data_IF_542332012233
#
_entry.id   IF_542332012233
#
_cell.length_a   1.000
_cell.length_b   1.000
_cell.length_c   1.000
_cell.angle_alpha   90.00
_cell.angle_beta   90.00
_cell.angle_gamma   90.00
#
_symmetry.space_group_name_H-M   'P 1'
#
loop_
_entity.id
_entity.type
_entity.pdbx_description
1 polymer ?
#
# COMPACT_ATOMS: atom_id res chain seq x y z
N UNK A 1 16.74 -7.37 -7.39
CA UNK A 1 17.64 -5.75 -7.20
C UNK A 1 16.46 -5.54 -6.23
N UNK A 2 17.06 -4.59 -5.84
CA UNK A 2 16.09 -3.35 -4.82
C UNK A 2 15.99 -2.39 -5.57
N UNK A 3 14.92 -1.90 -6.06
CA UNK A 3 14.27 -0.46 -7.06
C UNK A 3 13.89 0.59 -5.42
N UNK A 4 13.37 -0.03 -4.28
CA UNK A 4 13.29 1.40 -3.31
C UNK A 4 12.53 0.44 -2.52
N UNK A 5 12.95 1.96 -1.25
CA UNK A 5 12.27 1.29 -0.16
C UNK A 5 11.58 2.15 0.16
N UNK A 6 10.60 2.06 1.27
CA UNK A 6 9.45 3.00 1.76
C UNK A 6 9.49 2.90 3.25
N UNK A 7 8.95 4.31 4.28
CA UNK A 7 8.71 3.60 5.48
C UNK A 7 7.69 5.04 6.11
N UNK A 8 6.59 4.48 6.76
CA UNK A 8 5.83 5.44 7.21
C UNK A 8 5.64 5.04 9.09
N UNK A 9 5.08 6.19 9.51
CA UNK A 9 4.47 5.86 10.90
C UNK A 9 3.03 7.00 11.22
N UNK A 10 2.71 6.32 11.63
CA UNK A 10 1.34 6.96 11.96
C UNK A 10 0.85 7.05 13.01
N UNK A 11 0.23 8.28 13.77
CA UNK A 11 -0.75 8.24 15.05
C UNK A 11 -1.67 7.56 14.99
N UNK A 12 -2.09 6.42 15.89
CA UNK A 12 -3.59 5.93 15.79
C UNK A 12 -4.51 6.93 16.19
N UNK A 13 -4.32 7.72 16.99
CA UNK A 13 -5.69 8.68 17.54
C UNK A 13 -5.84 9.76 16.06
N UNK A 14 -4.99 10.05 15.29
CA UNK A 14 -4.85 10.68 13.87
C UNK A 14 -5.98 10.40 13.04
N UNK A 15 -5.49 8.86 12.97
CA UNK A 15 -6.37 7.72 11.78
C UNK A 15 -8.19 7.22 12.16
N UNK A 16 -7.49 7.17 13.67
CA UNK A 16 -9.23 7.02 14.15
C UNK A 16 -9.87 8.76 14.02
N UNK A 17 -9.54 9.61 14.41
CA UNK A 17 -10.56 10.62 14.05
C UNK A 17 -10.92 10.77 12.81
N UNK A 18 -9.55 10.56 11.52
CA UNK A 18 -9.83 10.09 10.12
C UNK A 18 -11.38 9.68 9.69
N UNK A 19 -11.43 8.21 10.71
CA UNK A 19 -11.97 7.67 9.78
C UNK A 19 -13.60 7.34 10.52
N UNK A 20 -14.03 8.79 11.10
CA UNK A 20 -15.10 9.25 11.55
C UNK A 20 -15.94 9.61 10.49
N UNK A 21 -15.26 9.95 9.07
CA UNK A 21 -15.26 10.68 8.47
C UNK A 21 -15.94 9.55 6.98
N UNK A 22 -17.12 9.61 6.53
CA UNK A 22 -16.95 8.76 5.02
C UNK A 22 -16.13 8.73 4.17
N UNK A 23 -16.54 10.22 3.75
CA UNK A 23 -15.41 10.43 2.84
C UNK A 23 -14.00 10.44 2.69
N UNK A 24 -13.43 10.10 4.18
CA UNK A 24 -11.67 10.00 4.04
C UNK A 24 -12.22 8.18 3.92
N UNK A 25 -12.78 7.12 4.57
CA UNK A 25 -13.03 6.47 4.43
C UNK A 25 -12.94 5.34 3.05
N UNK A 26 -14.32 6.32 2.25
CA UNK A 26 -14.21 5.91 0.52
C UNK A 26 -13.31 6.16 0.25
N UNK A 27 -12.51 7.37 0.06
CA UNK A 27 -11.80 7.86 -0.77
C UNK A 27 -10.56 7.08 -0.15
N UNK A 28 -10.55 6.55 0.76
CA UNK A 28 -8.51 6.03 1.14
C UNK A 28 -8.66 4.75 1.24
N UNK A 29 -10.15 3.76 1.38
CA UNK A 29 -9.81 2.21 1.72
C UNK A 29 -10.60 1.66 0.28
N UNK A 30 -10.84 0.49 -0.05
CA UNK A 30 -11.15 -0.12 -0.83
C UNK A 30 -12.25 -0.93 0.08
N UNK A 31 -13.17 -1.41 -0.16
CA UNK A 31 -14.50 -2.24 -0.01
C UNK A 31 -13.93 -3.61 1.03
N UNK A 32 -13.01 -4.26 0.60
CA UNK A 32 -12.06 -5.14 1.09
C UNK A 32 -11.41 -5.16 1.97
N UNK A 33 -10.88 -3.92 2.12
CA UNK A 33 -9.69 -3.71 3.27
C UNK A 33 -11.15 -2.86 4.16
N UNK A 34 -11.90 -2.64 3.67
CA UNK A 34 -13.03 -2.48 4.52
C UNK A 34 -13.57 -3.58 5.22
N UNK A 35 -14.04 -4.59 5.21
CA UNK A 35 -14.38 -5.26 5.16
C UNK A 35 -13.53 -6.29 5.95
N UNK A 36 -12.03 -6.88 5.35
CA UNK A 36 -10.89 -7.43 6.78
C UNK A 36 -11.08 -6.78 7.77
N UNK A 37 -11.21 -5.43 7.91
CA UNK A 37 -10.84 -4.91 8.87
C UNK A 37 -11.61 -5.43 10.02
N UNK A 38 -13.06 -5.33 9.69
CA UNK A 38 -14.11 -5.63 10.90
C UNK A 38 -14.46 -4.27 11.64
N UNK A 39 -14.57 -2.88 11.43
CA UNK A 39 -14.29 -2.01 12.32
C UNK A 39 -13.92 -1.48 13.51
N UNK A 40 -12.46 -2.25 12.95
CA UNK A 40 -10.82 -2.28 13.80
C UNK A 40 -9.96 -1.13 12.82
N UNK A 41 -10.41 0.12 13.89
CA UNK A 41 -9.59 1.34 13.29
C UNK A 41 -7.56 1.10 13.53
N UNK A 42 -7.29 0.59 13.90
CA UNK A 42 -5.99 -0.19 13.95
C UNK A 42 -5.58 -0.70 13.38
N UNK A 43 -6.51 -1.55 12.58
CA UNK A 43 -6.10 -2.18 11.66
C UNK A 43 -6.29 -1.05 9.75
N UNK A 44 -6.90 -0.26 9.91
CA UNK A 44 -7.10 0.73 8.88
C UNK A 44 -5.43 1.30 8.76
N UNK A 45 -5.72 1.70 9.80
CA UNK A 45 -4.33 2.80 10.44
C UNK A 45 -2.68 1.80 10.24
N UNK A 46 -2.68 0.37 10.19
CA UNK A 46 -1.78 -0.01 9.73
C UNK A 46 -1.67 -0.22 7.95
N UNK A 47 -3.24 -0.28 7.10
CA UNK A 47 -3.29 -0.62 5.93
C UNK A 47 -2.89 1.29 5.39
N UNK A 48 -3.36 2.41 5.76
CA UNK A 48 -3.13 3.06 5.14
C UNK A 48 -1.54 3.58 5.58
N UNK A 49 -0.88 3.19 6.36
CA UNK A 49 0.75 3.42 6.74
C UNK A 49 1.51 2.62 5.49
N UNK A 50 0.74 1.47 5.46
CA UNK A 50 1.43 0.61 4.07
C UNK A 50 0.94 1.63 2.99
N UNK A 51 -0.12 2.03 2.22
CA UNK A 51 -0.26 2.45 0.98
C UNK A 51 1.08 4.04 1.05
N UNK A 52 1.37 4.25 2.52
CA UNK A 52 1.86 5.18 2.24
C UNK A 52 3.63 5.22 1.89
N UNK A 53 4.24 4.40 2.69
CA UNK A 53 5.29 3.45 2.50
C UNK A 53 5.83 3.09 1.29
N UNK A 54 4.31 2.01 0.40
CA UNK A 54 4.94 2.06 -0.95
C UNK A 54 4.81 2.61 -1.80
N UNK A 55 3.95 4.25 -1.98
CA UNK A 55 3.94 5.20 -2.49
C UNK A 55 5.64 6.24 -2.26
N UNK A 56 6.39 6.09 -1.26
CA UNK A 56 7.63 5.84 -1.11
C UNK A 56 8.84 5.25 -1.73
N UNK A 57 8.49 3.78 -1.67
CA UNK A 57 9.10 3.15 -2.17
C UNK A 57 9.13 3.01 -4.02
N UNK A 58 8.21 3.53 -4.62
CA UNK A 58 8.12 3.78 -6.07
C UNK A 58 8.73 4.93 -6.36
N UNK A 59 9.23 6.39 -5.21
CA UNK A 59 9.92 7.44 -5.01
C UNK A 59 8.70 8.67 -6.16
N UNK A 60 7.73 8.52 -5.99
CA UNK A 60 7.03 9.36 -6.80
C UNK A 60 6.34 10.19 -5.67
N UNK A 61 5.69 9.34 -4.52
CA UNK A 61 5.22 9.93 -3.92
C UNK A 61 3.19 9.30 -4.19
N UNK A 62 2.46 10.03 -4.22
CA UNK A 62 0.96 9.78 -4.33
C UNK A 62 0.75 10.44 -6.26
N UNK A 63 2.03 10.52 -6.68
CA UNK A 63 1.65 11.03 -7.83
C UNK A 63 1.16 10.65 -9.21
N UNK A 64 -0.14 11.30 -9.49
CA UNK A 64 -0.68 10.43 -10.58
C UNK A 64 -2.17 9.15 -10.23
N UNK A 65 -2.07 8.62 -8.94
CA UNK A 65 -3.18 7.77 -8.65
C UNK A 65 -3.38 8.04 -7.01
N UNK A 66 -4.23 7.44 -6.64
CA UNK A 66 -5.10 7.66 -5.34
C UNK A 66 -4.67 6.18 -4.42
N UNK A 67 -4.85 6.43 -3.00
CA UNK A 67 -4.61 5.54 -1.94
C UNK A 67 -5.37 4.42 -2.02
N UNK A 68 -6.44 4.52 -2.83
CA UNK A 68 -7.30 3.01 -2.89
C UNK A 68 -6.70 2.46 -4.10
N UNK A 69 -5.39 2.65 -4.95
CA UNK A 69 -5.06 1.75 -5.85
C UNK A 69 -3.86 1.08 -5.67
N UNK A 70 -3.67 1.26 -4.03
CA UNK A 70 -2.80 0.49 -3.52
C UNK A 70 -3.69 -0.05 -2.35
N UNK A 71 -4.26 -1.53 -2.60
CA UNK A 71 -4.66 -1.94 -1.38
C UNK A 71 -3.84 -2.67 -0.50
N UNK A 72 -4.40 -2.83 0.35
CA UNK A 72 -3.57 -3.60 1.69
C UNK A 72 -4.23 -4.66 2.33
N UNK A 73 -4.29 -6.01 2.01
CA UNK A 73 -4.89 -7.18 2.77
C UNK A 73 -4.17 -8.02 3.64
N UNK A 74 -4.53 -8.68 4.11
CA UNK A 74 -4.12 -9.54 4.85
C UNK A 74 -4.34 -11.24 4.55
N UNK A 75 -3.51 -12.12 4.49
CA UNK A 75 -3.34 -13.45 4.27
C UNK A 75 -4.18 -14.50 5.18
N UNK A 76 -4.38 -15.44 5.11
CA UNK A 76 -4.55 -16.30 6.20
C UNK A 76 -4.03 -16.74 7.41
N UNK A 77 -2.57 -15.83 7.85
CA UNK A 77 -1.75 -15.94 8.80
C UNK A 77 -1.62 -14.50 9.31
N UNK A 78 -2.42 -13.84 8.43
CA UNK A 78 -2.32 -12.32 9.09
C UNK A 78 -1.42 -11.65 8.37
N UNK A 79 -0.69 -11.95 7.64
CA UNK A 79 0.52 -11.27 6.67
C UNK A 79 -0.02 -10.56 6.05
N UNK A 80 0.67 -9.10 5.99
CA UNK A 80 0.18 -7.74 5.38
C UNK A 80 0.76 -8.12 3.55
N UNK A 81 -0.13 -7.88 2.77
CA UNK A 81 0.22 -8.12 0.94
C UNK A 81 -0.56 -6.82 0.45
N UNK A 82 0.31 -6.81 -0.70
CA UNK A 82 -0.68 -5.57 -1.36
C UNK A 82 -0.98 -5.83 -2.83
N UNK A 83 -2.17 -5.25 -3.39
CA UNK A 83 -2.64 -5.22 -4.39
C UNK A 83 -2.46 -4.13 -5.51
N UNK A 84 -2.35 -4.06 -6.05
CA UNK A 84 -2.37 -2.38 -7.32
C UNK A 84 -3.23 -2.48 -8.41
N UNK A 85 -3.79 -1.52 -8.55
CA UNK A 85 -4.93 -1.25 -9.73
C UNK A 85 -4.82 0.02 -9.83
N UNK A 86 -5.67 0.18 -11.11
CA UNK A 86 -5.16 1.76 -12.01
C UNK A 86 -3.80 2.30 -11.99
N UNK A 87 -3.54 3.34 -11.98
CA UNK A 87 -2.69 4.26 -11.82
C UNK A 87 -1.56 3.61 -11.25
N UNK A 88 -1.74 2.84 -10.10
CA UNK A 88 -0.29 2.67 -9.45
C UNK A 88 0.02 1.35 -9.69
N UNK A 89 -0.79 0.32 -10.71
CA UNK A 89 -0.12 -0.45 -11.83
C UNK A 89 0.32 -0.27 -12.75
N UNK A 90 -0.03 1.01 -13.17
CA UNK A 90 0.58 1.17 -14.45
C UNK A 90 2.21 1.48 -14.13
N UNK A 91 2.23 2.42 -13.11
CA UNK A 91 3.44 3.24 -12.50
C UNK A 91 3.97 2.20 -12.26
N UNK A 92 3.86 0.85 -11.54
CA UNK A 92 4.78 -0.08 -11.08
C UNK A 92 5.14 -0.78 -12.23
N UNK A 93 4.56 -1.12 -13.47
CA UNK A 93 5.24 -1.62 -14.63
C UNK A 93 6.01 -0.53 -15.65
N UNK A 94 6.07 0.84 -15.28
CA UNK A 94 6.81 2.00 -16.03
C UNK A 94 8.09 1.73 -15.66
N UNK A 95 7.93 1.53 -14.41
CA UNK A 95 9.16 1.82 -13.01
C UNK A 95 9.67 0.66 -12.66
N UNK A 96 9.60 -0.60 -13.87
CA UNK A 96 9.93 -2.13 -13.88
C UNK A 96 9.90 -2.95 -12.47
N UNK A 97 8.94 -2.36 -11.87
CA UNK A 97 8.60 -2.89 -9.90
C UNK A 97 8.30 -4.21 -10.51
N UNK A 98 8.61 -5.44 -9.29
CA UNK A 98 8.07 -6.65 -9.95
C UNK A 98 7.17 -7.00 -8.46
N UNK A 99 7.82 -7.26 -7.19
CA UNK A 99 7.52 -7.63 -6.22
C UNK A 99 7.43 -6.45 -5.11
N UNK A 100 6.28 -6.22 -4.14
CA UNK A 100 6.42 -5.30 -2.95
C UNK A 100 6.37 -6.40 -1.93
N UNK A 101 7.51 -6.31 -1.24
CA UNK A 101 7.08 -6.78 -0.26
C UNK A 101 6.83 -5.83 0.99
N UNK A 102 5.53 -5.74 2.16
CA UNK A 102 5.30 -5.00 3.10
C UNK A 102 5.30 -5.40 3.96
N UNK A 103 5.78 -4.83 5.96
CA UNK A 103 5.39 -5.11 6.64
C UNK A 103 5.14 -4.33 7.78
N UNK A 104 4.48 -4.71 8.66
CA UNK A 104 3.91 -3.20 9.95
C UNK A 104 3.80 -3.89 11.37
N UNK A 105 4.72 -2.89 11.78
CA UNK A 105 4.36 -3.00 13.36
C UNK A 105 3.87 -1.58 13.84
N UNK A 106 2.75 -2.30 15.07
CA UNK A 106 2.36 -1.19 16.10
C UNK A 106 2.65 -1.05 17.21
N UNK A 107 2.37 0.37 17.89
CA UNK A 107 2.72 0.55 19.36
C UNK A 107 1.06 0.62 20.09
N UNK A 108 1.13 1.02 21.13
CA UNK A 108 0.33 1.23 21.84
C UNK A 108 -0.61 2.61 21.24
N UNK A 109 0.49 3.57 20.34
CA UNK A 109 -0.12 5.38 19.82
C UNK A 109 -0.26 5.12 18.20
N UNK A 110 1.20 4.18 17.87
CA UNK A 110 1.56 4.55 16.63
C UNK A 110 1.49 3.34 15.75
N UNK A 111 1.11 3.13 14.15
CA UNK A 111 1.79 2.11 13.63
C UNK A 111 2.44 2.53 12.51
N UNK A 112 3.49 2.06 12.30
CA UNK A 112 4.61 2.25 11.07
C UNK A 112 4.33 1.12 10.39
N UNK A 113 4.90 1.42 9.07
CA UNK A 113 4.91 0.37 7.99
C UNK A 113 6.32 0.48 7.23
N UNK A 114 6.37 -0.71 6.44
CA UNK A 114 8.09 -0.64 5.81
C UNK A 114 7.86 -1.38 4.13
N UNK A 115 8.18 -0.80 3.03
CA UNK A 115 7.87 -1.32 1.95
C UNK A 115 9.35 -1.49 0.97
N UNK A 116 9.41 -2.52 0.69
CA UNK A 116 10.96 -3.02 -0.28
C UNK A 116 9.85 -3.48 -1.51
N UNK A 117 10.28 -2.61 -2.90
CA UNK A 117 10.34 -2.84 -4.08
C UNK A 117 11.16 -3.33 -4.80
N UNK A 118 10.86 -4.79 -5.29
CA UNK A 118 11.94 -5.18 -6.18
C UNK A 118 12.03 -5.17 -7.54
N UNK A 119 12.69 -4.59 -8.79
CA UNK A 119 12.97 -4.73 -9.64
C UNK A 119 12.65 -5.95 -10.06
N UNK A 120 11.12 -6.12 -11.32
CA UNK A 120 11.35 -7.43 -11.62
C UNK A 120 12.04 -8.01 -13.21
N UNK A 121 12.15 -9.14 -12.80
CA UNK A 121 13.13 -9.52 -13.86
C UNK A 121 12.82 -9.11 -15.50
N UNK A 122 13.88 -9.58 -16.33
CA UNK A 122 14.12 -9.01 -17.49
C UNK A 122 12.88 -9.07 -18.45
N UNK A 123 12.91 -10.71 -18.25
CA UNK A 123 11.91 -11.09 -18.96
C UNK A 123 10.59 -10.75 -18.57
N UNK A 124 10.12 -10.76 -17.09
CA UNK A 124 8.90 -10.16 -17.13
C UNK A 124 8.49 -8.50 -17.53
N UNK A 125 9.68 -7.85 -18.08
CA UNK A 125 9.64 -6.42 -17.91
C UNK A 125 9.40 -6.84 -19.77
N UNK A 126 10.05 -7.52 -20.72
CA UNK A 126 9.98 -7.56 -21.67
C UNK A 126 8.64 -8.09 -21.74
N UNK A 127 7.72 -9.13 -21.59
CA UNK A 127 6.49 -9.24 -21.16
C UNK A 127 5.57 -7.90 -21.54
N UNK A 128 5.88 -7.27 -20.15
CA UNK A 128 4.91 -5.91 -20.06
C UNK A 128 5.01 -4.89 -21.53
N UNK A 129 5.89 -5.34 -22.25
CA UNK A 129 6.21 -4.31 -23.05
C UNK A 129 5.66 -4.81 -24.82
N UNK A 130 5.78 -6.16 -24.71
CA UNK A 130 4.70 -6.86 -25.67
C UNK A 130 3.49 -6.56 -25.58
N UNK A 131 2.76 -6.62 -24.27
CA UNK A 131 1.17 -6.31 -24.29
C UNK A 131 0.66 -5.13 -25.01
N UNK A 132 1.50 -4.08 -25.02
CA UNK A 132 1.29 -2.58 -24.86
C UNK A 132 0.40 -2.47 -27.00
#
# INVERSE_FOLDING_TARGET
MIFGIGTDIVELERVSRACRREAFLTRSFTEEERRQALGQEKRLAGDFSVKEAVAKAFGTGFSGFELRDIECLRDEKGAPYVRLSGRAEELRRQLGIGKIHVSISDSREYVTAFAVAELAEERERTAWTSMR
#
